data_IF_136280585107
#
_entry.id   IF_136280585107
#
_cell.length_a   1.000
_cell.length_b   1.000
_cell.length_c   1.000
_cell.angle_alpha   90.00
_cell.angle_beta   90.00
_cell.angle_gamma   90.00
#
_symmetry.space_group_name_H-M   'P 1'
#
loop_
_entity.id
_entity.type
_entity.pdbx_description
1 polymer ?
#
# COMPACT_ATOMS: atom_id res chain seq x y z
N UNK A 1 1.72 -3.79 6.77
CA UNK A 1 2.50 -4.64 6.29
C UNK A 1 3.65 -4.94 7.25
N UNK A 2 4.07 -6.12 7.56
CA UNK A 2 5.13 -6.70 8.20
C UNK A 2 6.68 -6.97 7.89
N UNK A 3 6.45 -6.97 6.58
CA UNK A 3 7.81 -7.55 5.63
C UNK A 3 7.33 -6.63 4.25
N UNK A 4 7.53 -5.82 3.70
CA UNK A 4 7.66 -4.90 2.30
C UNK A 4 8.50 -5.16 1.79
N UNK A 5 8.37 -6.52 0.99
CA UNK A 5 9.00 -7.44 -0.14
C UNK A 5 10.32 -6.21 -1.25
N UNK A 6 9.65 -5.14 -1.70
CA UNK A 6 10.26 -4.58 -2.29
C UNK A 6 11.08 -3.06 -1.35
N UNK A 7 11.45 -3.15 0.13
CA UNK A 7 12.15 -2.64 0.75
C UNK A 7 13.53 -3.13 0.71
N UNK A 8 13.47 -4.47 0.51
CA UNK A 8 14.73 -4.82 0.67
C UNK A 8 15.55 -4.42 -1.15
N UNK A 9 15.38 -4.18 -2.11
CA UNK A 9 15.49 -3.97 -3.16
C UNK A 9 16.36 -2.49 -3.32
N UNK A 10 15.36 -1.34 -2.27
CA UNK A 10 15.84 -0.39 -1.75
C UNK A 10 17.09 0.10 -0.94
N UNK A 11 17.43 -0.75 -0.01
CA UNK A 11 17.74 -1.06 0.82
C UNK A 11 18.93 -1.48 0.67
N UNK A 12 19.13 -2.09 -0.89
CA UNK A 12 20.16 -2.84 -1.64
C UNK A 12 21.08 -1.45 -2.19
N UNK A 13 20.27 -0.38 -2.96
CA UNK A 13 20.48 0.76 -3.62
C UNK A 13 21.04 1.79 -2.54
N UNK A 14 20.28 1.71 -1.43
CA UNK A 14 21.03 2.48 -0.14
C UNK A 14 22.22 2.37 -0.11
N UNK A 15 22.48 0.87 0.05
CA UNK A 15 24.06 0.40 0.93
C UNK A 15 24.79 0.11 -0.69
N UNK A 16 24.63 1.08 -1.56
CA UNK A 16 25.69 1.60 -2.49
C UNK A 16 25.50 -0.08 -3.76
N UNK A 17 25.04 -0.95 -3.28
CA UNK A 17 24.38 -2.20 -3.90
C UNK A 17 25.45 -3.67 -3.63
N UNK A 18 25.76 -3.23 -2.45
CA UNK A 18 26.36 -4.07 -1.48
C UNK A 18 25.50 -5.04 -0.99
N UNK A 19 25.49 -6.57 -2.02
CA UNK A 19 24.71 -7.80 -1.81
C UNK A 19 25.52 -8.49 -0.25
N UNK A 20 26.68 -8.47 0.21
CA UNK A 20 27.14 -8.80 1.50
C UNK A 20 26.45 -8.17 2.77
N UNK A 21 26.14 -6.97 2.45
CA UNK A 21 25.61 -5.78 4.01
C UNK A 21 24.40 -6.40 3.37
N UNK A 22 23.67 -6.43 2.44
CA UNK A 22 22.04 -6.96 2.07
C UNK A 22 21.58 -7.51 2.77
N UNK A 23 22.24 -9.00 2.76
CA UNK A 23 22.27 -10.57 2.83
C UNK A 23 22.49 -10.28 4.78
N UNK A 24 23.30 -9.59 5.04
CA UNK A 24 23.35 -9.35 6.26
C UNK A 24 22.35 -8.74 7.26
N UNK A 25 21.79 -8.02 6.31
CA UNK A 25 20.41 -7.46 7.14
C UNK A 25 19.21 -8.49 6.86
N UNK A 26 19.25 -8.55 5.69
CA UNK A 26 17.64 -8.97 5.59
C UNK A 26 17.84 -10.86 5.86
N UNK A 27 18.68 -11.47 5.80
CA UNK A 27 19.19 -12.77 5.86
C UNK A 27 19.38 -12.87 7.46
N UNK A 28 20.30 -12.49 7.72
CA UNK A 28 21.08 -12.98 8.82
C UNK A 28 20.64 -11.86 10.10
N UNK A 29 20.45 -11.07 9.97
CA UNK A 29 19.95 -10.21 11.12
C UNK A 29 18.19 -10.10 11.33
N UNK A 30 17.37 -10.33 10.94
CA UNK A 30 15.89 -10.30 10.63
C UNK A 30 15.84 -11.85 10.76
N UNK A 31 16.15 -12.78 10.32
CA UNK A 31 16.09 -14.11 10.88
C UNK A 31 16.46 -14.44 12.14
N UNK A 32 17.17 -13.37 12.88
CA UNK A 32 18.17 -13.82 14.39
C UNK A 32 17.57 -12.75 15.66
N UNK A 33 17.28 -11.79 14.91
CA UNK A 33 16.46 -10.74 16.05
C UNK A 33 15.64 -10.25 15.49
N UNK A 34 14.89 -9.79 14.28
CA UNK A 34 13.75 -9.73 14.14
C UNK A 34 13.74 -8.17 13.47
N UNK A 35 14.64 -7.83 14.12
CA UNK A 35 15.09 -6.47 13.02
C UNK A 35 16.69 -5.94 12.95
N UNK A 36 16.61 -4.98 12.11
CA UNK A 36 18.01 -4.55 11.86
C UNK A 36 17.91 -3.21 11.98
N UNK A 37 19.26 -2.14 12.36
CA UNK A 37 19.26 -0.52 12.41
C UNK A 37 19.97 0.23 11.85
N UNK A 38 19.72 0.82 10.40
CA UNK A 38 20.67 1.62 9.09
C UNK A 38 20.34 2.69 10.22
N UNK A 39 20.38 3.65 11.80
CA UNK A 39 20.26 4.98 11.69
C UNK A 39 21.86 5.65 11.91
N UNK A 40 22.49 4.28 12.32
CA UNK A 40 24.22 4.87 12.38
C UNK A 40 24.69 4.59 11.21
N UNK A 41 24.31 3.89 10.10
CA UNK A 41 24.60 4.11 8.75
C UNK A 41 25.36 5.38 7.83
N UNK A 42 26.15 5.40 7.83
CA UNK A 42 26.49 6.59 6.74
C UNK A 42 25.34 7.02 5.63
N UNK A 43 25.19 5.57 4.91
CA UNK A 43 24.27 5.44 3.47
C UNK A 43 23.11 6.27 4.06
N UNK A 44 22.17 5.88 5.71
CA UNK A 44 21.01 6.22 5.69
C UNK A 44 20.87 8.00 5.95
N UNK A 45 22.04 8.41 6.70
CA UNK A 45 21.94 9.84 7.04
C UNK A 45 22.06 10.94 5.67
N UNK A 46 22.73 9.68 5.08
CA UNK A 46 22.39 10.87 3.48
C UNK A 46 20.80 10.83 2.59
N UNK A 47 20.29 9.32 2.91
CA UNK A 47 19.30 8.95 1.77
C UNK A 47 18.35 10.14 1.54
N UNK A 48 17.53 10.94 2.60
CA UNK A 48 16.59 11.86 2.61
C UNK A 48 17.22 12.88 1.09
N UNK A 49 18.12 13.12 1.39
CA UNK A 49 18.72 14.33 0.85
C UNK A 49 19.02 13.64 -1.22
N UNK A 50 19.69 12.48 -1.15
CA UNK A 50 20.20 11.80 -2.20
C UNK A 50 18.97 11.12 -3.15
N UNK A 51 17.88 10.68 -2.45
CA UNK A 51 16.59 10.09 -3.04
C UNK A 51 15.76 11.09 -3.03
N UNK A 52 15.63 11.55 -2.11
CA UNK A 52 14.56 12.62 -1.93
C UNK A 52 12.62 12.55 -1.25
N UNK A 53 13.63 10.77 -0.66
CA UNK A 53 12.13 10.60 0.13
C UNK A 53 11.52 10.99 1.56
N UNK A 54 10.58 11.37 1.87
CA UNK A 54 9.89 11.78 2.76
C UNK A 54 8.84 10.98 3.61
N UNK A 55 8.36 10.85 4.00
CA UNK A 55 7.20 9.99 4.97
C UNK A 55 6.29 10.97 5.59
N UNK A 56 4.81 10.08 5.89
CA UNK A 56 4.36 10.81 6.65
C UNK A 56 3.24 9.54 7.30
N UNK A 57 2.18 9.59 8.15
CA UNK A 57 1.15 9.00 8.62
C UNK A 57 -0.07 9.79 8.59
N UNK A 58 -1.03 8.56 8.79
CA UNK A 58 -2.32 8.92 8.55
C UNK A 58 -3.33 8.12 9.67
N UNK A 59 -3.92 8.29 10.06
CA UNK A 59 -5.03 7.39 11.08
C UNK A 59 -6.45 7.37 10.18
N UNK A 60 -7.09 6.59 10.72
CA UNK A 60 -8.70 6.49 10.19
C UNK A 60 -9.45 7.11 10.30
N UNK A 61 -9.51 8.26 11.11
CA UNK A 61 -9.67 9.72 11.19
C UNK A 61 -9.67 10.32 10.25
N UNK A 62 -7.90 10.85 10.25
CA UNK A 62 -7.59 11.59 9.02
C UNK A 62 -7.75 11.44 7.90
N UNK A 63 -8.33 9.72 7.57
CA UNK A 63 -8.75 9.37 6.27
C UNK A 63 -10.15 9.87 5.70
N UNK A 64 -11.08 9.73 7.38
CA UNK A 64 -12.12 9.71 7.07
C UNK A 64 -12.30 11.98 6.50
N UNK A 65 -12.03 12.62 7.08
CA UNK A 65 -11.93 14.09 7.53
C UNK A 65 -11.18 14.23 5.25
N UNK A 66 -9.92 13.62 4.83
CA UNK A 66 -9.91 13.75 3.58
C UNK A 66 -10.18 13.43 2.57
N UNK A 67 -11.54 12.68 3.00
CA UNK A 67 -12.54 12.23 2.48
C UNK A 67 -13.13 12.96 1.68
N UNK A 68 -14.02 13.31 3.28
CA UNK A 68 -15.37 14.62 3.23
C UNK A 68 -14.40 16.01 2.82
N UNK A 69 -13.49 16.66 2.90
CA UNK A 69 -13.01 17.61 2.15
C UNK A 69 -12.63 17.24 0.72
N UNK A 70 -12.18 16.68 0.95
CA UNK A 70 -11.94 16.09 -0.80
C UNK A 70 -13.27 16.27 -1.99
N UNK A 71 -14.29 15.60 -1.10
CA UNK A 71 -15.53 15.66 -1.59
C UNK A 71 -16.03 17.13 -1.93
N UNK A 72 -16.04 17.72 -0.81
CA UNK A 72 -16.46 19.10 -0.56
C UNK A 72 -15.82 20.11 -1.46
N UNK A 73 -14.54 20.15 -1.71
CA UNK A 73 -14.31 20.93 -2.46
C UNK A 73 -13.93 20.49 -3.83
N UNK A 74 -13.83 19.72 -4.33
CA UNK A 74 -13.67 19.05 -5.71
C UNK A 74 -15.00 18.27 -6.07
N UNK A 75 -15.64 18.17 -5.39
CA UNK A 75 -16.91 16.95 -6.18
C UNK A 75 -16.79 15.94 -6.24
N UNK A 76 -15.04 14.95 -5.79
CA UNK A 76 -14.69 13.97 -6.36
C UNK A 76 -14.61 13.42 -5.05
N UNK A 77 -15.14 11.88 -5.27
CA UNK A 77 -14.71 11.16 -3.78
C UNK A 77 -13.99 9.98 -4.42
N UNK A 78 -12.93 9.98 -3.39
CA UNK A 78 -11.43 8.98 -3.19
C UNK A 78 -11.81 8.02 -2.19
N UNK A 79 -11.23 6.86 -2.41
CA UNK A 79 -10.62 5.70 -1.80
C UNK A 79 -9.85 5.88 -0.39
N UNK A 80 -9.86 4.98 0.37
CA UNK A 80 -9.12 4.90 1.32
C UNK A 80 -7.73 5.63 1.57
N UNK A 81 -7.02 4.57 0.11
CA UNK A 81 -5.82 4.68 -0.04
C UNK A 81 -5.17 6.06 -0.99
N UNK A 82 -6.05 6.78 -1.59
CA UNK A 82 -5.43 7.82 -2.13
C UNK A 82 -5.77 9.11 -1.20
N UNK A 83 -6.86 8.49 -0.03
CA UNK A 83 -7.22 9.72 1.11
C UNK A 83 -5.54 9.87 1.81
N UNK A 84 -4.99 8.68 2.22
CA UNK A 84 -3.79 8.81 2.93
C UNK A 84 -2.59 8.96 2.16
N UNK A 85 -2.56 8.99 1.20
CA UNK A 85 -1.79 9.94 -0.35
C UNK A 85 -1.82 11.78 0.09
N UNK A 86 -2.91 11.86 -0.39
CA UNK A 86 -3.74 12.72 -0.36
C UNK A 86 -2.95 13.74 1.40
N UNK A 87 -3.95 13.21 2.13
CA UNK A 87 -3.28 13.71 3.25
C UNK A 87 -2.22 13.94 3.80
N UNK A 88 -1.40 12.93 3.57
CA UNK A 88 0.43 13.13 3.51
C UNK A 88 1.30 14.04 2.97
N UNK A 89 0.53 13.94 1.32
CA UNK A 89 1.11 15.12 0.37
C UNK A 89 0.46 16.79 0.91
N UNK A 90 -0.38 16.91 1.23
CA UNK A 90 -0.95 18.25 1.43
C UNK A 90 0.10 18.80 3.09
N UNK A 91 1.31 17.97 3.50
CA UNK A 91 1.62 18.24 4.62
C UNK A 91 3.32 18.50 3.69
N UNK A 92 3.38 18.19 2.88
CA UNK A 92 4.46 18.01 2.45
C UNK A 92 4.77 19.39 0.75
N UNK A 93 3.57 19.69 0.38
CA UNK A 93 3.03 21.01 -0.86
C UNK A 93 3.95 22.21 -0.84
N UNK A 94 4.56 22.09 0.33
CA UNK A 94 5.36 23.74 0.65
C UNK A 94 4.51 24.75 -0.05
N UNK A 95 5.54 25.73 -0.23
CA UNK A 95 5.15 27.38 -0.56
C UNK A 95 5.34 27.53 -1.55
N UNK A 96 5.87 26.38 -2.41
CA UNK A 96 6.73 26.63 -3.75
C UNK A 96 5.50 26.24 -5.33
N UNK A 97 5.80 26.60 -6.10
CA UNK A 97 5.01 26.07 -7.67
C UNK A 97 5.16 24.87 -8.04
N UNK A 98 5.58 23.35 -7.30
CA UNK A 98 6.33 22.70 -7.90
C UNK A 98 4.91 21.50 -7.63
N UNK A 99 4.56 21.02 -8.74
CA UNK A 99 3.36 20.29 -8.86
C UNK A 99 3.39 19.07 -8.06
N UNK A 100 2.32 18.75 -7.07
CA UNK A 100 2.21 17.78 -5.91
C UNK A 100 1.40 16.74 -6.72
N UNK A 101 1.68 15.21 -7.20
CA UNK A 101 1.33 14.35 -7.60
C UNK A 101 0.53 12.97 -6.68
N UNK A 102 -0.54 13.25 -6.41
CA UNK A 102 -0.52 11.80 -5.77
C UNK A 102 -1.45 11.37 -6.53
N UNK A 103 -0.92 9.24 -6.02
CA UNK A 103 -1.47 8.58 -7.42
C UNK A 103 -2.35 7.41 -6.98
N UNK A 104 -3.91 7.71 -7.02
CA UNK A 104 -5.14 7.15 -7.26
C UNK A 104 -4.36 5.58 -7.16
N UNK A 105 -4.65 4.64 -6.04
CA UNK A 105 -4.20 3.56 -6.34
C UNK A 105 -5.17 2.53 -6.18
N UNK A 106 -6.55 2.79 -6.13
CA UNK A 106 -7.76 2.28 -6.01
C UNK A 106 -9.36 2.99 -5.90
N UNK A 107 -10.31 2.02 -6.39
CA UNK A 107 -11.36 2.95 -7.17
C UNK A 107 -12.69 2.93 -5.33
N UNK A 108 -13.18 4.60 -5.34
CA UNK A 108 -13.81 4.17 -3.94
C UNK A 108 -15.07 2.66 -3.77
N UNK A 109 -15.31 2.12 -4.81
CA UNK A 109 -16.41 0.93 -4.48
C UNK A 109 -15.56 -0.43 -3.96
N UNK A 110 -14.23 0.05 -4.31
CA UNK A 110 -13.60 -1.27 -3.58
C UNK A 110 -13.25 -1.19 -2.00
N UNK A 111 -13.96 0.17 -1.27
CA UNK A 111 -14.23 0.32 0.04
C UNK A 111 -15.23 0.93 0.21
N UNK A 112 -15.75 0.92 -0.37
CA UNK A 112 -17.82 0.98 0.13
C UNK A 112 -18.05 1.73 1.52
N UNK A 113 -17.94 0.92 2.17
CA UNK A 113 -18.32 1.14 3.91
C UNK A 113 -17.50 2.07 4.46
N UNK A 114 -16.06 2.26 4.18
CA UNK A 114 -15.87 3.51 4.57
C UNK A 114 -15.67 5.01 4.00
N UNK A 115 -16.26 4.50 2.44
CA UNK A 115 -17.46 5.96 2.00
C UNK A 115 -18.44 6.39 2.18
N UNK A 116 -18.98 5.43 3.11
CA UNK A 116 -20.42 5.14 3.35
C UNK A 116 -20.22 6.30 4.64
N UNK A 117 -19.18 5.56 5.40
CA UNK A 117 -18.49 6.10 6.52
C UNK A 117 -18.65 7.88 6.64
N UNK A 118 -17.61 8.14 5.35
CA UNK A 118 -16.99 9.24 5.34
C UNK A 118 -18.26 10.03 4.76
N UNK A 119 -19.09 9.97 3.83
CA UNK A 119 -20.21 10.81 2.79
C UNK A 119 -21.55 10.73 3.19
N UNK A 120 -21.91 9.36 4.15
CA UNK A 120 -23.10 9.22 4.14
C UNK A 120 -24.35 8.48 3.19
N UNK A 121 -23.07 8.31 2.21
CA UNK A 121 -23.64 7.50 0.79
C UNK A 121 -22.85 6.53 0.47
N UNK A 122 -22.86 5.30 -0.08
CA UNK A 122 -22.04 4.32 -0.97
C UNK A 122 -21.53 5.08 -2.47
N UNK A 123 -20.41 4.86 -2.36
CA UNK A 123 -19.71 5.39 -3.78
C UNK A 123 -20.38 5.02 -5.04
N UNK A 124 -20.08 5.52 -6.04
CA UNK A 124 -20.82 5.40 -7.66
C UNK A 124 -20.26 3.86 -7.87
N UNK A 125 -21.18 2.93 -8.82
CA UNK A 125 -20.41 2.10 -8.95
C UNK A 125 -20.74 2.37 -10.98
N UNK A 126 -19.80 1.99 -11.58
CA UNK A 126 -19.79 1.55 -13.35
C UNK A 126 -20.80 1.09 -13.43
N UNK A 127 -21.06 1.22 -14.19
CA UNK A 127 -22.46 0.44 -14.89
C UNK A 127 -22.38 -1.33 -15.07
N UNK A 128 -21.20 -1.36 -15.84
CA UNK A 128 -20.86 -2.53 -16.11
C UNK A 128 -20.63 -3.48 -15.11
N UNK A 129 -20.59 -3.23 -13.83
CA UNK A 129 -20.83 -3.91 -12.53
C UNK A 129 -21.77 -4.03 -11.80
N UNK A 130 -22.86 -3.61 -12.31
CA UNK A 130 -23.82 -3.65 -11.96
C UNK A 130 -24.48 -5.12 -11.96
N UNK A 131 -24.79 -5.95 -10.51
CA UNK A 131 -25.35 -7.12 -10.18
C UNK A 131 -24.00 -8.27 -10.48
N UNK A 132 -22.96 -7.45 -10.31
CA UNK A 132 -22.05 -8.52 -10.34
C UNK A 132 -21.69 -9.50 -9.30
N UNK A 133 -22.23 -8.98 -7.97
CA UNK A 133 -22.17 -9.64 -6.79
C UNK A 133 -23.19 -11.09 -7.08
N UNK A 134 -24.45 -10.92 -7.60
CA UNK A 134 -25.46 -11.76 -8.44
C UNK A 134 -24.78 -12.82 -9.14
N UNK A 135 -23.52 -12.57 -10.03
CA UNK A 135 -23.55 -13.72 -10.95
C UNK A 135 -22.55 -15.11 -9.78
N UNK A 136 -23.09 -16.33 -10.40
CA UNK A 136 -22.70 -17.27 -10.39
C UNK A 136 -20.91 -17.24 -9.93
N UNK A 137 -20.48 -17.79 -8.93
CA UNK A 137 -19.04 -17.53 -8.04
C UNK A 137 -18.51 -19.24 -8.41
N UNK A 138 -17.58 -19.66 -8.94
CA UNK A 138 -17.13 -20.61 -9.21
C UNK A 138 -15.99 -20.53 -8.03
N UNK A 139 -15.77 -20.70 -7.38
CA UNK A 139 -15.13 -21.63 -6.11
C UNK A 139 -14.98 -22.95 -5.60
N UNK A 140 -13.97 -23.33 -4.96
CA UNK A 140 -13.15 -24.07 -4.37
C UNK A 140 -13.44 -24.53 -2.67
N UNK A 141 -13.65 -24.72 -1.67
CA UNK A 141 -12.85 -24.49 -0.56
C UNK A 141 -12.20 -25.65 0.13
N UNK A 142 -11.27 -25.24 0.44
CA UNK A 142 -9.86 -26.10 0.71
C UNK A 142 -9.59 -26.06 2.29
N UNK A 143 -9.55 -27.31 3.07
CA UNK A 143 -8.95 -26.54 4.30
C UNK A 143 -7.80 -25.99 4.10
N UNK A 144 -7.27 -25.34 5.06
CA UNK A 144 -5.89 -24.77 5.57
C UNK A 144 -5.20 -26.31 5.98
N UNK A 145 -4.38 -26.44 4.49
CA UNK A 145 -3.93 -27.54 4.24
C UNK A 145 -2.86 -27.45 3.31
N UNK A 146 -1.35 -27.34 3.28
CA UNK A 146 -0.59 -27.31 2.43
C UNK A 146 -0.91 -28.62 1.37
N UNK A 147 -0.61 -29.75 2.10
CA UNK A 147 -0.92 -30.91 0.70
C UNK A 147 -1.65 -30.76 0.61
N UNK A 148 -3.17 -30.52 0.83
CA UNK A 148 -4.93 -30.39 0.08
C UNK A 148 -4.28 -29.51 -0.85
N UNK A 149 -3.82 -28.46 -0.84
CA UNK A 149 -3.46 -27.27 -1.82
C UNK A 149 -2.92 -27.58 -3.13
N UNK A 150 -1.67 -28.38 -2.27
CA UNK A 150 -0.86 -29.45 -3.81
C UNK A 150 -1.53 -30.11 -4.53
N UNK A 151 -1.78 -30.99 -3.81
CA UNK A 151 -3.02 -31.88 -4.49
C UNK A 151 -3.92 -31.26 -5.13
N UNK A 152 -4.44 -30.17 -4.80
CA UNK A 152 -5.51 -29.81 -5.74
C UNK A 152 -4.68 -28.90 -6.74
N UNK A 153 -3.74 -28.73 -7.36
CA UNK A 153 -3.10 -28.16 -8.40
C UNK A 153 -2.79 -29.28 -8.81
N UNK A 154 -2.21 -29.88 -8.60
CA UNK A 154 -1.54 -30.95 -9.77
C UNK A 154 -2.74 -31.51 -10.35
N UNK A 155 -3.84 -31.80 -9.49
CA UNK A 155 -5.01 -32.43 -10.46
C UNK A 155 -5.93 -31.54 -11.13
N UNK A 156 -5.36 -30.17 -11.19
CA UNK A 156 -6.01 -29.06 -12.55
C UNK A 156 -5.36 -28.54 -13.12
N UNK A 157 -4.18 -28.52 -13.09
CA UNK A 157 -2.98 -27.45 -13.85
C UNK A 157 -2.36 -29.25 -14.83
N UNK A 158 -2.62 -29.39 -16.02
CA UNK A 158 -1.61 -30.28 -16.73
C UNK A 158 0.07 -29.62 -16.81
N UNK A 159 0.93 -30.55 -16.98
CA UNK A 159 2.46 -30.12 -16.77
C UNK A 159 2.61 -30.05 -18.59
#
# INVERSE_FOLDING_TARGET
ISKASNFERFVFDLLGRDAAQTRALFGDALSKQGQFDLGQDPHFADAAQRYGFVSGKSTHADRLETIRDTYRRFGTTIDTHTADGVKVARQHRGAGDVPMIVLETALPIKFAETITEALGHPPERPARFDGIEGLPKRVQVLPADAERVKAFIAQHCDL
#
